data_IF_042259883597
#
_entry.id   IF_042259883597
#
_cell.length_a   1.000
_cell.length_b   1.000
_cell.length_c   1.000
_cell.angle_alpha   90.00
_cell.angle_beta   90.00
_cell.angle_gamma   90.00
#
_symmetry.space_group_name_H-M   'P 1'
#
loop_
_entity.id
_entity.type
_entity.pdbx_description
1 polymer ?
#
# COMPACT_ATOMS: atom_id res chain seq x y z
N UNK A 1 8.08 -2.56 1.21
CA UNK A 1 9.12 -3.74 2.11
C UNK A 1 10.42 -3.17 0.99
N UNK A 2 10.87 -3.38 0.05
CA UNK A 2 11.77 -3.04 -1.09
C UNK A 2 12.53 -1.37 -0.67
N UNK A 3 11.98 -0.49 -1.11
CA UNK A 3 12.57 0.55 0.00
C UNK A 3 13.97 0.44 0.77
N UNK A 4 12.99 -0.01 1.98
CA UNK A 4 13.89 -0.18 3.02
C UNK A 4 14.95 -1.47 2.70
N UNK A 5 15.19 -2.07 2.15
CA UNK A 5 16.06 -3.02 1.78
C UNK A 5 16.84 -2.80 0.79
N UNK A 6 16.51 -1.88 -0.26
CA UNK A 6 17.59 -1.03 -1.51
C UNK A 6 18.24 -0.17 -0.16
N UNK A 7 17.75 0.66 0.56
CA UNK A 7 18.46 1.58 1.40
C UNK A 7 19.72 0.78 2.33
N UNK A 8 19.43 -0.37 2.77
CA UNK A 8 19.90 -0.97 3.55
C UNK A 8 21.25 -1.81 2.48
N UNK A 9 20.92 -2.01 1.62
CA UNK A 9 21.68 -2.82 0.51
C UNK A 9 23.01 -1.73 -0.19
N UNK A 10 22.57 -0.43 -0.18
CA UNK A 10 23.00 0.95 -0.59
C UNK A 10 24.31 0.94 0.66
N UNK A 11 23.93 1.79 1.80
CA UNK A 11 24.45 1.50 3.23
C UNK A 11 25.92 0.20 2.88
N UNK A 12 25.64 -0.57 2.32
CA UNK A 12 26.40 -1.69 2.62
C UNK A 12 27.05 -1.65 1.47
N UNK A 13 27.02 -0.17 0.32
CA UNK A 13 27.82 -0.51 -0.96
C UNK A 13 27.26 -1.91 -1.80
N UNK A 14 26.23 -2.31 -1.55
CA UNK A 14 25.67 -3.56 -1.69
C UNK A 14 26.58 -4.70 -1.94
N UNK A 15 27.46 -4.78 -1.00
CA UNK A 15 27.83 -6.02 -0.27
C UNK A 15 27.13 -7.03 -0.17
N UNK A 16 26.51 -7.77 -0.49
CA UNK A 16 25.34 -9.13 0.12
C UNK A 16 25.66 -9.53 1.05
N UNK A 17 27.23 -9.85 1.35
CA UNK A 17 27.68 -10.32 2.50
C UNK A 17 27.15 -9.60 3.86
N UNK A 18 27.51 -8.60 3.49
CA UNK A 18 27.45 -7.97 4.98
C UNK A 18 25.52 -7.72 5.41
N UNK A 19 24.36 -7.74 4.43
CA UNK A 19 22.82 -7.73 4.89
C UNK A 19 22.17 -8.82 4.45
N UNK A 20 22.66 -10.00 3.81
CA UNK A 20 21.83 -11.26 3.55
C UNK A 20 20.92 -11.50 5.12
N UNK A 21 21.66 -11.98 5.76
CA UNK A 21 21.25 -12.12 7.15
C UNK A 21 20.40 -10.97 7.87
N UNK A 22 20.44 -9.80 7.45
CA UNK A 22 19.29 -9.02 7.83
C UNK A 22 17.90 -9.23 6.93
N UNK A 23 17.99 -9.31 5.65
CA UNK A 23 17.43 -9.66 4.61
C UNK A 23 16.48 -11.04 5.28
N UNK A 24 17.09 -11.47 5.20
CA UNK A 24 16.21 -13.11 6.21
C UNK A 24 15.31 -12.85 7.31
N UNK A 25 15.87 -11.56 8.49
CA UNK A 25 14.94 -11.87 9.49
C UNK A 25 13.95 -10.94 9.30
N UNK A 26 14.36 -9.91 8.27
CA UNK A 26 13.06 -9.01 7.84
C UNK A 26 12.11 -9.47 7.29
N UNK A 27 12.61 -10.47 5.88
CA UNK A 27 11.58 -11.42 5.44
C UNK A 27 10.63 -11.81 6.53
N UNK A 28 11.14 -12.66 7.54
CA UNK A 28 10.63 -13.78 8.53
C UNK A 28 9.78 -12.92 9.14
N UNK A 29 10.55 -11.43 9.64
CA UNK A 29 9.16 -10.84 10.46
C UNK A 29 7.88 -10.15 9.10
N UNK A 30 8.58 -9.78 8.06
CA UNK A 30 7.75 -9.09 7.10
C UNK A 30 6.32 -10.74 6.76
N UNK A 31 7.12 -11.54 6.79
CA UNK A 31 5.79 -13.06 6.38
C UNK A 31 4.80 -13.13 7.74
N UNK A 32 5.10 -12.92 8.77
CA UNK A 32 4.85 -13.28 10.28
C UNK A 32 4.20 -12.32 10.59
N UNK A 33 3.91 -10.82 10.56
CA UNK A 33 3.67 -9.75 11.54
C UNK A 33 3.18 -8.69 10.35
N UNK A 34 3.60 -8.51 9.08
CA UNK A 34 3.88 -7.04 8.51
C UNK A 34 2.97 -7.50 7.35
N UNK A 35 3.56 -8.67 6.28
CA UNK A 35 2.30 -9.42 5.48
C UNK A 35 0.89 -9.46 5.74
N UNK A 36 0.11 -8.77 6.06
CA UNK A 36 -0.95 -8.51 6.50
C UNK A 36 -1.96 -8.07 5.37
N UNK A 37 -2.97 -8.48 5.22
CA UNK A 37 -4.33 -8.12 4.34
C UNK A 37 -4.51 -5.91 4.40
N UNK A 38 -3.97 -6.28 5.47
CA UNK A 38 -4.62 -4.57 6.00
C UNK A 38 -3.36 -3.83 5.32
N UNK A 39 -2.17 -4.16 5.77
CA UNK A 39 -1.15 -2.99 5.13
C UNK A 39 -0.90 -3.39 3.48
N UNK A 40 -1.78 -3.93 2.57
CA UNK A 40 -1.81 -4.15 1.33
C UNK A 40 -2.80 -3.03 0.72
N UNK A 41 -3.88 -3.59 1.91
CA UNK A 41 -5.29 -2.54 1.74
C UNK A 41 -4.93 -1.21 1.86
N UNK A 42 -3.77 -0.94 3.37
CA UNK A 42 -3.53 0.72 3.60
C UNK A 42 -2.19 0.72 2.26
N UNK A 43 -1.43 0.62 1.60
CA UNK A 43 -1.08 0.87 0.31
C UNK A 43 -1.60 1.19 -0.47
N UNK A 44 -2.73 0.44 -0.71
CA UNK A 44 -3.35 0.86 -1.88
C UNK A 44 -4.13 2.26 -1.66
N UNK A 45 -4.66 2.01 -0.55
CA UNK A 45 -5.68 3.51 0.16
C UNK A 45 -5.00 4.88 0.37
N UNK A 46 -3.75 4.92 0.38
CA UNK A 46 -2.98 5.97 0.58
C UNK A 46 -2.41 6.97 -0.54
N UNK A 47 -3.37 7.42 -0.72
CA UNK A 47 -3.31 8.86 -2.01
C UNK A 47 -1.78 9.02 -2.21
N UNK A 48 -0.94 9.07 -1.44
CA UNK A 48 0.68 9.86 -1.87
C UNK A 48 1.16 8.55 -2.31
N UNK A 49 1.05 6.96 -2.05
CA UNK A 49 1.78 6.08 -2.63
C UNK A 49 1.09 5.36 -3.92
N UNK A 50 -0.41 4.98 -4.42
CA UNK A 50 -1.70 4.79 -5.00
C UNK A 50 -0.95 5.99 -6.63
N UNK A 51 -1.42 7.13 -6.28
CA UNK A 51 -1.27 8.09 -7.33
C UNK A 51 0.23 8.15 -8.24
N UNK A 52 1.43 7.87 -7.20
CA UNK A 52 2.57 8.12 -7.52
C UNK A 52 3.14 6.58 -8.06
N UNK A 53 2.79 5.53 -8.00
CA UNK A 53 2.96 4.54 -9.00
C UNK A 53 2.19 4.00 -9.58
N UNK A 54 2.38 4.34 -10.75
CA UNK A 54 0.77 3.52 -12.01
C UNK A 54 0.78 2.28 -11.84
N UNK A 55 1.57 1.27 -11.53
CA UNK A 55 1.64 -0.25 -11.69
C UNK A 55 0.58 -1.06 -10.25
N UNK A 56 -0.07 -0.27 -8.94
CA UNK A 56 -0.40 -0.82 -8.07
C UNK A 56 -1.26 -1.74 -8.17
N UNK A 57 -2.19 -1.49 -9.52
CA UNK A 57 -3.15 -2.62 -9.74
C UNK A 57 -2.93 -3.70 -10.18
N UNK A 58 -1.70 -4.20 -10.58
CA UNK A 58 -1.11 -4.77 -11.27
C UNK A 58 -0.43 -6.16 -10.14
N UNK A 59 -0.45 -5.60 -8.97
CA UNK A 59 0.50 -6.11 -7.65
C UNK A 59 -0.55 -6.86 -7.35
N UNK A 60 -0.49 -8.06 -7.31
CA UNK A 60 -0.97 -9.28 -6.87
C UNK A 60 -1.39 -9.41 -5.08
N UNK A 61 -0.59 -9.16 -4.55
CA UNK A 61 -0.45 -9.05 -3.18
C UNK A 61 -1.26 -7.71 -2.68
N UNK A 62 -1.02 -6.97 -3.27
CA UNK A 62 -1.79 -5.28 -2.61
C UNK A 62 -3.86 -5.68 -2.98
N UNK A 63 -4.06 -6.63 -4.00
CA UNK A 63 -4.80 -6.16 -4.71
C UNK A 63 -5.51 -7.35 -4.10
N UNK A 64 -5.12 -8.42 -3.92
CA UNK A 64 -5.62 -9.23 -3.41
C UNK A 64 -5.91 -8.90 -1.52
N UNK A 65 -4.62 -8.19 -1.19
CA UNK A 65 -4.78 -7.92 0.48
C UNK A 65 -5.95 -6.69 0.72
N UNK A 66 -6.43 -6.28 -0.50
CA UNK A 66 -7.89 -4.75 -0.39
C UNK A 66 -8.52 -5.50 -0.33
N UNK A 67 -9.06 -6.63 -1.54
CA UNK A 67 -10.15 -7.64 -1.59
C UNK A 67 -10.43 -8.33 -0.14
N UNK A 68 -9.13 -8.91 0.56
CA UNK A 68 -9.33 -9.91 2.19
C UNK A 68 -9.90 -8.60 3.14
N UNK A 69 -9.58 -7.27 2.56
CA UNK A 69 -9.53 -6.51 3.57
C UNK A 69 -10.85 -5.99 3.81
N UNK A 70 -11.48 -5.76 2.70
CA UNK A 70 -12.99 -5.29 2.04
C UNK A 70 -13.95 -6.47 2.46
N UNK A 71 -13.82 -7.43 2.43
CA UNK A 71 -14.56 -8.76 2.38
C UNK A 71 -14.74 -8.95 4.52
N UNK A 72 -13.19 -8.53 4.87
CA UNK A 72 -13.77 -8.94 5.85
C UNK A 72 -14.34 -7.75 6.87
N UNK A 73 -14.31 -6.32 6.43
CA UNK A 73 -14.70 -5.44 7.22
C UNK A 73 -15.53 -4.59 6.73
N UNK A 74 -16.30 -5.14 5.55
CA UNK A 74 -17.91 -4.48 5.19
C UNK A 74 -18.71 -5.41 6.30
N UNK A 75 -19.82 -4.91 7.05
CA UNK A 75 -20.68 -5.24 7.67
C UNK A 75 -21.86 -6.27 7.03
N UNK A 76 -22.05 -6.16 5.78
CA UNK A 76 -22.59 -6.67 4.88
C UNK A 76 -22.26 -6.54 3.86
N UNK A 77 -23.32 -7.22 2.84
CA UNK A 77 -23.18 -7.41 0.81
C UNK A 77 -23.72 -5.68 0.58
N UNK A 78 -24.23 -4.92 0.88
CA UNK A 78 -24.76 -3.74 0.58
C UNK A 78 -23.26 -2.66 1.06
N UNK A 79 -22.45 -2.81 2.28
CA UNK A 79 -21.57 -2.06 2.37
C UNK A 79 -20.34 -2.54 1.55
N UNK A 80 -20.37 -3.79 1.23
CA UNK A 80 -19.30 -4.34 0.11
C UNK A 80 -19.68 -3.42 -1.18
N UNK A 81 -20.72 -4.01 -1.69
CA UNK A 81 -21.44 -3.21 -3.03
C UNK A 81 -20.93 -1.90 -2.88
N UNK A 82 -21.18 -0.88 -1.58
CA UNK A 82 -20.70 0.43 -1.99
C UNK A 82 -19.19 0.94 -1.87
N UNK A 83 -18.87 0.07 -1.21
CA UNK A 83 -17.33 0.06 -1.56
C UNK A 83 -16.81 -0.11 -2.41
N UNK A 84 -16.87 -1.28 -3.50
CA UNK A 84 -16.39 -1.41 -4.60
C UNK A 84 -17.11 -0.24 -5.75
N UNK A 85 -18.11 0.09 -5.36
CA UNK A 85 -18.68 1.79 -6.43
C UNK A 85 -17.44 2.44 -6.19
N UNK A 86 -17.18 2.91 -4.95
CA UNK A 86 -16.12 4.19 -4.73
C UNK A 86 -14.64 3.90 -5.30
N UNK A 87 -14.36 2.57 -5.31
CA UNK A 87 -13.13 1.93 -5.73
C UNK A 87 -12.79 2.59 -7.05
N UNK A 88 -13.67 2.62 -8.50
CA UNK A 88 -13.06 3.26 -9.52
C UNK A 88 -13.28 4.85 -9.41
N UNK A 89 -13.95 5.64 -8.72
CA UNK A 89 -13.65 7.31 -8.11
C UNK A 89 -12.22 7.41 -7.67
N UNK A 90 -11.99 6.63 -6.60
CA UNK A 90 -10.93 6.79 -6.42
C UNK A 90 -9.66 6.54 -6.77
N UNK A 91 -9.77 5.58 -8.14
CA UNK A 91 -9.10 5.43 -8.83
C UNK A 91 -8.09 6.29 -10.04
N UNK A 92 -9.48 7.13 -10.39
CA UNK A 92 -9.47 7.52 -11.32
C UNK A 92 -9.34 9.37 -10.84
N UNK A 93 -9.25 9.45 -9.51
CA UNK A 93 -9.02 10.78 -9.10
C UNK A 93 -10.42 11.54 -9.24
N UNK A 94 -11.46 11.15 -9.08
CA UNK A 94 -13.07 11.92 -9.52
C UNK A 94 -13.20 12.49 -7.89
N UNK A 95 -14.34 13.10 -8.02
CA UNK A 95 -14.67 14.02 -7.12
C UNK A 95 -14.35 14.55 -5.76
N UNK A 96 -14.43 14.55 -4.75
CA UNK A 96 -13.04 15.04 -3.82
C UNK A 96 -11.89 14.85 -3.86
N UNK A 97 -11.35 13.28 -4.57
CA UNK A 97 -10.18 13.10 -4.40
C UNK A 97 -9.38 14.09 -6.27
N UNK A 98 -10.40 14.17 -6.80
CA UNK A 98 -10.01 15.63 -7.82
C UNK A 98 -9.77 16.62 -7.35
N UNK A 99 -9.65 17.33 -6.48
CA UNK A 99 -9.93 18.93 -6.10
C UNK A 99 -8.15 19.07 -6.05
N UNK A 100 -8.07 20.37 -7.03
CA UNK A 100 -6.46 20.60 -6.99
C UNK A 100 -5.90 20.63 -5.74
N UNK A 101 -6.86 20.87 -4.73
CA UNK A 101 -5.96 21.26 -3.23
C UNK A 101 -5.75 20.10 -3.02
N UNK A 102 -6.49 18.73 -2.64
CA UNK A 102 -6.44 17.79 -2.53
C UNK A 102 -5.37 17.13 -3.12
N UNK A 103 -5.14 16.99 -4.44
CA UNK A 103 -3.68 16.75 -5.20
C UNK A 103 -2.66 17.08 -4.92
N UNK A 104 -2.46 18.56 -4.59
CA UNK A 104 -1.23 18.92 -3.91
C UNK A 104 -0.91 18.79 -2.62
N UNK A 105 -1.74 17.98 -1.64
CA UNK A 105 -1.52 17.90 -0.37
C UNK A 105 -1.14 16.45 -0.42
N UNK A 106 -1.52 15.68 -1.05
CA UNK A 106 -1.45 13.97 -1.03
C UNK A 106 -0.45 13.71 -0.68
N UNK A 107 1.94 14.22 -1.07
CA UNK A 107 2.39 14.08 -0.43
C UNK A 107 2.87 15.24 0.46
N UNK A 108 2.11 16.19 0.90
CA UNK A 108 2.62 16.78 1.94
C UNK A 108 1.59 16.86 3.35
N UNK A 109 0.40 16.10 3.76
CA UNK A 109 0.03 15.47 5.00
C UNK A 109 0.38 14.21 5.18
N UNK A 110 1.23 13.28 6.00
CA UNK A 110 0.76 11.96 6.75
C UNK A 110 -0.70 11.64 6.94
N UNK A 111 -0.69 10.52 6.52
CA UNK A 111 -2.17 10.14 6.76
C UNK A 111 -2.14 10.19 7.81
N UNK A 112 -3.63 10.74 8.87
CA UNK A 112 -3.85 10.52 9.99
C UNK A 112 -3.47 9.33 11.20
N UNK A 113 -2.86 9.55 12.09
CA UNK A 113 -2.63 8.64 13.23
C UNK A 113 -3.53 7.88 13.94
#
# INVERSE_FOLDING_TARGET
MDRAKEAIAQAFKNKADKYAEVFKIIDRRWNCQLHQPLHAAGHYLNPALYYENPNVENDDEVMSGLMSCIHKLALNEDEEMKIHAELPIYRSAQGIFGNPIAKKMRVKIAPGK
#
